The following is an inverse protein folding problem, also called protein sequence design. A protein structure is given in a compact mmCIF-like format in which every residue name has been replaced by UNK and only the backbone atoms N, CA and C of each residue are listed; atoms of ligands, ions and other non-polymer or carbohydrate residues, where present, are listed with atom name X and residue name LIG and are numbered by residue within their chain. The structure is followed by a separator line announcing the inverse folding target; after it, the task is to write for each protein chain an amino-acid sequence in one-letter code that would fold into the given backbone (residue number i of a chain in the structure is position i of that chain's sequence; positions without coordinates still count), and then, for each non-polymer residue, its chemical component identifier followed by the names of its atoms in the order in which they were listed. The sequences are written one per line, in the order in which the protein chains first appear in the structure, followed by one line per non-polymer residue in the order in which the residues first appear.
data_IF_857285649154
#
_entry.id   IF_857285649154
#
_cell.length_a   1.000
_cell.length_b   1.000
_cell.length_c   1.000
_cell.angle_alpha   90.00
_cell.angle_beta   90.00
_cell.angle_gamma   90.00
#
_symmetry.space_group_name_H-M   'P 1'
#
loop_
_entity.id
_entity.type
_entity.pdbx_description
1 polymer ?
#
# COMPACT_ATOMS: atom_id res chain seq x y z
N UNK A 1 39.69 13.17 43.72
CA UNK A 1 39.18 14.02 42.92
C UNK A 1 39.35 13.36 41.71
N UNK A 2 40.07 12.35 41.53
CA UNK A 2 40.48 11.72 39.90
C UNK A 2 39.46 10.70 39.42
N UNK A 3 38.74 10.04 40.42
CA UNK A 3 37.64 9.12 39.71
C UNK A 3 36.35 9.85 39.55
N UNK A 4 36.11 11.47 39.56
CA UNK A 4 35.10 11.94 39.12
C UNK A 4 35.45 12.65 38.04
N UNK A 5 36.84 12.90 37.86
CA UNK A 5 37.06 13.38 36.44
C UNK A 5 36.69 12.15 35.40
N UNK A 6 37.33 10.95 35.66
CA UNK A 6 37.44 9.82 35.05
C UNK A 6 36.08 9.40 34.44
N UNK A 7 34.94 9.53 35.43
CA UNK A 7 33.63 9.43 35.39
C UNK A 7 33.11 10.36 34.28
N UNK A 8 33.80 11.80 34.38
CA UNK A 8 32.42 12.78 33.53
C UNK A 8 33.69 12.60 32.35
N UNK A 9 34.80 12.22 32.03
CA UNK A 9 35.67 12.17 30.82
C UNK A 9 34.65 11.15 30.08
N UNK A 10 34.25 9.53 30.89
CA UNK A 10 33.34 8.65 29.82
C UNK A 10 32.25 8.86 29.84
N UNK A 11 31.64 9.52 30.62
CA UNK A 11 30.20 10.43 30.03
C UNK A 11 30.28 11.26 29.05
N UNK A 12 31.40 12.42 29.20
CA UNK A 12 31.25 13.23 27.87
C UNK A 12 31.82 12.23 26.50
N UNK A 13 32.47 11.27 26.61
CA UNK A 13 32.92 10.47 25.30
C UNK A 13 31.58 9.35 24.62
N UNK A 14 31.23 8.95 25.82
CA UNK A 14 29.87 8.06 25.29
C UNK A 14 28.84 9.22 24.97
N UNK A 15 29.07 10.42 25.55
CA UNK A 15 27.85 11.19 24.65
C UNK A 15 28.18 11.79 22.94
N UNK A 16 29.49 12.02 22.72
CA UNK A 16 30.12 12.29 21.81
C UNK A 16 30.11 11.33 20.64
N UNK A 17 30.44 9.99 20.87
CA UNK A 17 30.32 8.73 20.36
C UNK A 17 28.65 8.43 19.75
N UNK A 18 27.43 8.69 20.45
CA UNK A 18 26.17 8.58 20.29
C UNK A 18 26.06 9.98 19.26
N UNK A 19 26.20 11.02 19.83
CA UNK A 19 26.10 11.83 18.50
C UNK A 19 26.46 12.11 17.45
N UNK A 20 27.78 11.54 17.02
CA UNK A 20 28.54 10.88 15.44
C UNK A 20 27.66 10.11 15.43
N UNK A 21 27.28 9.07 15.91
CA UNK A 21 26.48 7.94 15.57
C UNK A 21 25.01 8.45 14.76
N UNK A 22 24.38 9.34 14.91
CA UNK A 22 23.36 10.13 14.15
C UNK A 22 23.41 10.79 12.32
N UNK A 23 24.69 11.41 12.61
CA UNK A 23 25.06 12.10 12.04
C UNK A 23 24.55 12.08 9.92
N UNK A 24 24.63 10.39 10.35
CA UNK A 24 24.57 9.60 8.80
C UNK A 24 24.23 8.53 8.69
N UNK A 25 22.81 8.25 9.42
CA UNK A 25 21.84 7.37 9.40
C UNK A 25 20.63 7.93 8.12
N UNK A 26 20.32 6.89 7.82
CA UNK A 26 19.15 7.32 6.57
C UNK A 26 18.35 7.58 7.42
N UNK A 27 17.85 8.75 6.82
CA UNK A 27 15.96 8.85 7.36
C UNK A 27 15.09 7.92 7.38
N UNK A 28 14.50 7.57 8.83
CA UNK A 28 13.57 5.89 8.51
C UNK A 28 12.34 6.07 7.56
N UNK A 29 12.15 7.35 7.66
CA UNK A 29 11.07 7.55 6.87
C UNK A 29 11.68 7.70 5.53
N UNK A 30 12.40 8.01 5.25
CA UNK A 30 12.88 8.46 3.72
C UNK A 30 13.35 7.20 3.09
N UNK A 31 13.83 6.00 4.21
CA UNK A 31 14.38 4.69 3.84
C UNK A 31 13.15 3.66 3.29
N UNK A 32 11.85 4.39 4.08
CA UNK A 32 10.51 3.58 3.74
C UNK A 32 10.13 3.98 2.88
N UNK A 33 10.16 5.81 2.41
CA UNK A 33 9.14 6.05 1.65
C UNK A 33 9.72 5.98 0.19
N UNK A 34 10.86 5.23 0.66
CA UNK A 34 11.91 5.18 -1.46
C UNK A 34 11.18 3.66 -1.67
N UNK A 35 10.83 2.99 -1.07
CA UNK A 35 10.56 1.49 -1.28
C UNK A 35 8.86 1.26 -1.21
N UNK A 36 8.24 2.68 -0.91
CA UNK A 36 6.71 2.73 -1.51
C UNK A 36 6.76 3.54 -3.01
N UNK A 37 5.88 3.03 -3.57
CA UNK A 37 5.77 3.76 -5.11
C UNK A 37 4.13 4.60 -4.97
N UNK A 38 4.48 6.16 -5.66
CA UNK A 38 3.06 6.77 -5.69
C UNK A 38 2.37 6.18 -6.80
N UNK A 39 0.79 5.86 -6.47
CA UNK A 39 -0.02 5.56 -7.51
C UNK A 39 -0.27 6.51 -8.69
N UNK A 40 -0.70 8.18 -8.34
CA UNK A 40 -0.27 9.07 -9.19
C UNK A 40 0.36 9.69 -9.82
N UNK A 41 1.38 8.94 -9.48
CA UNK A 41 2.88 10.14 -10.23
C UNK A 41 3.74 8.68 -10.65
N UNK A 42 3.66 8.72 -12.36
CA UNK A 42 4.12 7.65 -12.96
C UNK A 42 5.24 6.84 -12.98
N UNK A 43 5.56 5.78 -12.03
CA UNK A 43 6.24 5.22 -11.42
C UNK A 43 7.02 5.55 -10.23
N UNK A 44 7.36 6.64 -9.82
CA UNK A 44 8.08 7.48 -8.97
C UNK A 44 7.87 6.45 -7.88
N UNK A 45 8.82 7.11 -6.97
CA UNK A 45 9.23 6.81 -5.24
C UNK A 45 8.09 7.73 -4.55
N UNK A 46 7.71 7.44 -3.20
CA UNK A 46 6.73 7.96 -2.04
C UNK A 46 7.92 8.86 -1.46
N UNK A 47 9.38 8.85 -1.58
CA UNK A 47 10.63 9.65 -0.95
C UNK A 47 10.64 11.01 -2.05
N UNK A 48 10.56 10.36 -3.69
CA UNK A 48 10.91 11.76 -4.47
C UNK A 48 9.75 12.37 -4.90
N UNK A 49 8.57 11.96 -4.55
CA UNK A 49 7.59 12.41 -5.74
C UNK A 49 6.51 13.67 -4.67
N UNK A 50 6.60 15.06 -5.23
CA UNK A 50 5.62 15.88 -5.03
C UNK A 50 4.46 16.27 -4.83
N UNK A 51 3.52 15.02 -5.02
CA UNK A 51 2.00 14.71 -5.15
C UNK A 51 1.75 14.99 -3.71
N UNK A 52 0.23 15.37 -3.45
CA UNK A 52 -0.30 15.28 -2.27
C UNK A 52 -0.90 13.96 -1.75
N UNK A 53 -0.86 12.70 -2.40
CA UNK A 53 -0.68 11.51 -1.99
C UNK A 53 0.50 11.22 -1.42
N UNK A 54 1.58 11.38 -1.99
CA UNK A 54 3.20 11.26 -1.47
C UNK A 54 3.44 11.88 -0.61
N UNK A 55 3.19 13.33 -0.09
CA UNK A 55 3.03 13.99 0.95
C UNK A 55 2.11 13.04 2.11
N UNK A 56 1.09 12.53 1.91
CA UNK A 56 0.55 12.23 2.99
C UNK A 56 0.70 10.80 3.28
N UNK A 57 1.27 9.87 2.10
CA UNK A 57 1.70 8.60 2.43
C UNK A 57 3.21 8.94 3.59
N UNK A 58 4.05 9.85 2.77
CA UNK A 58 5.04 9.91 3.83
C UNK A 58 5.04 10.12 5.17
N UNK A 59 3.97 11.36 5.57
CA UNK A 59 3.35 11.66 6.89
C UNK A 59 2.66 10.51 8.02
N UNK A 60 2.10 9.59 6.95
CA UNK A 60 1.81 7.66 7.26
C UNK A 60 2.85 7.26 7.80
N UNK A 61 3.55 6.97 6.63
CA UNK A 61 5.17 6.25 7.55
C UNK A 61 5.63 7.03 8.50
N UNK A 62 5.70 8.36 8.66
CA UNK A 62 5.96 8.55 9.56
C UNK A 62 5.74 8.72 11.16
N UNK A 63 4.13 8.49 11.11
CA UNK A 63 4.06 8.05 12.22
C UNK A 63 3.54 6.68 12.58
N UNK A 64 4.01 6.00 11.35
CA UNK A 64 4.46 4.32 11.77
C UNK A 64 5.79 3.69 12.67
N UNK A 65 6.65 5.10 12.38
CA UNK A 65 7.96 4.65 12.51
C UNK A 65 7.80 5.58 13.71
N UNK A 66 6.92 6.48 14.21
CA UNK A 66 7.34 7.23 15.54
C UNK A 66 6.51 5.98 16.77
N UNK A 67 5.71 5.05 15.77
CA UNK A 67 5.33 4.37 16.26
C UNK A 67 6.07 2.91 17.20
N UNK A 68 7.06 2.93 16.79
CA UNK A 68 8.64 1.95 17.06
C UNK A 68 8.31 0.95 15.94
N UNK A 69 7.73 1.19 14.82
CA UNK A 69 7.59 -0.06 13.91
C UNK A 69 8.73 -0.58 13.31
N UNK A 70 9.12 -1.37 12.45
CA UNK A 70 10.49 -1.98 12.04
C UNK A 70 10.01 -1.66 10.41
N UNK A 71 10.43 -1.30 9.38
CA UNK A 71 10.96 -0.99 8.10
C UNK A 71 9.75 -2.17 7.58
N UNK A 72 9.51 -3.26 7.68
CA UNK A 72 8.92 -4.87 7.54
C UNK A 72 7.57 -4.39 7.43
N UNK A 73 7.53 -4.13 8.83
CA UNK A 73 6.22 -4.50 9.56
C UNK A 73 5.77 -2.78 8.54
N UNK A 74 5.99 -1.90 8.33
CA UNK A 74 5.53 -1.05 7.56
C UNK A 74 4.97 -0.71 6.63
N UNK A 75 5.99 -2.07 5.18
CA UNK A 75 5.77 -2.43 4.08
C UNK A 75 4.45 -2.79 4.15
N UNK A 76 4.54 -4.42 5.46
CA UNK A 76 3.61 -5.27 5.59
C UNK A 76 1.98 -4.38 5.47
N UNK A 77 2.11 -3.26 6.37
CA UNK A 77 1.12 -2.25 6.68
C UNK A 77 -0.01 -1.68 5.22
N UNK A 78 1.09 -1.13 4.76
CA UNK A 78 1.10 -0.30 3.38
C UNK A 78 0.25 -1.86 2.28
N UNK A 79 0.76 -2.59 2.02
CA UNK A 79 0.52 -3.34 1.49
C UNK A 79 -1.11 -4.24 1.62
N UNK A 80 -0.89 -4.70 2.95
CA UNK A 80 -2.48 -4.70 3.51
C UNK A 80 -3.50 -3.73 3.17
N UNK A 81 -3.63 -2.32 3.11
CA UNK A 81 -4.21 -1.44 2.69
C UNK A 81 -4.46 -0.82 1.47
N UNK A 82 -3.23 -1.03 0.94
CA UNK A 82 -3.01 -0.55 -0.59
C UNK A 82 -2.59 -1.30 -1.76
N UNK A 83 -2.44 -2.54 -1.19
CA UNK A 83 -2.14 -3.70 -2.20
C UNK A 83 -0.82 -3.54 -2.31
N UNK A 84 -0.33 -4.97 -3.24
CA UNK A 84 1.32 -5.22 -3.36
C UNK A 84 1.88 -4.22 -4.51
N UNK A 85 1.36 -3.37 -5.68
CA UNK A 85 1.45 -2.52 -6.06
C UNK A 85 2.10 -1.31 -5.29
N UNK A 86 2.00 -1.10 -4.30
CA UNK A 86 2.19 0.35 -3.50
C UNK A 86 3.65 -0.13 -3.33
N UNK A 87 4.00 -1.01 -3.59
CA UNK A 87 5.76 -1.12 -3.11
C UNK A 87 6.79 -1.01 -4.71
N UNK A 88 7.61 -0.45 -4.61
CA UNK A 88 8.22 -0.56 -6.00
C UNK A 88 9.35 -1.99 -6.57
N UNK A 89 9.33 -2.93 -5.52
CA UNK A 89 9.48 -4.53 -5.51
C UNK A 89 8.57 -4.86 -5.38
N UNK A 90 7.51 -5.90 -5.48
CA UNK A 90 6.99 -6.78 -5.15
C UNK A 90 7.66 -8.31 -4.33
N UNK A 91 7.49 -8.43 -3.08
CA UNK A 91 8.06 -9.59 -2.35
C UNK A 91 7.71 -10.68 -3.28
N UNK A 92 9.17 -11.39 -3.97
CA UNK A 92 8.93 -12.60 -5.10
C UNK A 92 9.31 -13.53 -3.46
N UNK A 93 9.10 -14.13 -2.84
CA UNK A 93 9.20 -14.82 -2.12
C UNK A 93 8.69 -16.17 -2.17
N UNK A 94 7.91 -16.68 -3.03
CA UNK A 94 6.87 -17.76 -3.36
C UNK A 94 7.76 -18.09 -4.73
N UNK A 95 8.11 -17.40 -5.50
CA UNK A 95 8.72 -17.31 -6.82
C UNK A 95 10.45 -17.66 -7.20
N UNK A 96 11.31 -17.31 -5.97
CA UNK A 96 12.72 -17.57 -5.75
C UNK A 96 13.12 -18.72 -4.92
N UNK A 97 11.93 -19.15 -4.61
CA UNK A 97 12.66 -20.90 -4.10
C UNK A 97 12.28 -21.70 -4.85
N UNK A 98 11.22 -21.22 -6.10
CA UNK A 98 10.69 -22.43 -7.23
C UNK A 98 12.17 -22.37 -8.17
N UNK A 99 12.67 -21.16 -8.48
CA UNK A 99 13.22 -20.86 -9.17
C UNK A 99 15.13 -21.44 -9.54
N UNK A 100 15.04 -21.97 -8.26
CA UNK A 100 16.60 -22.55 -7.71
C UNK A 100 16.21 -23.99 -7.40
N UNK A 101 14.95 -24.12 -6.54
CA UNK A 101 14.60 -25.77 -6.49
C UNK A 101 14.56 -26.91 -7.95
N UNK A 102 13.88 -26.21 -8.86
CA UNK A 102 13.51 -27.05 -10.12
C UNK A 102 14.74 -26.93 -10.86
N UNK A 103 15.63 -26.18 -11.05
CA UNK A 103 16.89 -27.19 -11.71
C UNK A 103 17.96 -27.86 -10.75
N UNK A 104 17.75 -28.05 -9.32
CA UNK A 104 18.52 -28.58 -8.40
C UNK A 104 17.85 -30.17 -8.62
N UNK A 105 16.71 -30.42 -8.62
CA UNK A 105 16.12 -31.26 -8.57
C UNK A 105 16.14 -31.91 -9.98
N UNK A 106 16.33 -31.35 -11.25
CA UNK A 106 16.32 -31.91 -12.23
C UNK A 106 17.84 -32.56 -12.41
N UNK A 107 19.03 -31.84 -12.17
CA UNK A 107 20.47 -32.33 -11.99
C UNK A 107 20.49 -33.50 -11.06
N UNK A 108 20.02 -33.70 -9.89
CA UNK A 108 19.65 -34.93 -9.32
C UNK A 108 19.30 -36.06 -10.30
N UNK A 109 18.19 -35.61 -10.20
CA UNK A 109 17.15 -36.84 -11.30
C UNK A 109 17.66 -37.32 -12.54
N UNK A 110 19.04 -36.31 -13.38
CA UNK A 110 19.45 -36.86 -14.34
C UNK A 110 20.50 -37.49 -13.90
N UNK A 111 21.31 -37.22 -12.78
CA UNK A 111 22.90 -37.85 -12.40
C UNK A 111 22.38 -39.08 -11.90
N UNK A 112 21.34 -39.36 -11.16
CA UNK A 112 20.80 -40.60 -10.33
C UNK A 112 20.44 -41.40 -11.56
N UNK A 113 19.69 -41.15 -12.55
CA UNK A 113 19.61 -42.06 -13.69
C UNK A 113 20.23 -42.35 -14.57
N UNK A 114 21.24 -41.13 -14.32
CA UNK A 114 22.92 -42.01 -15.21
C UNK A 114 23.46 -42.92 -14.55
N UNK A 115 23.52 -42.80 -13.19
CA UNK A 115 24.36 -43.76 -12.23
C UNK A 115 23.43 -44.81 -12.47
N UNK A 116 22.54 -45.01 -12.43
CA UNK A 116 21.92 -46.23 -12.94
C UNK A 116 22.25 -47.19 -14.05
N UNK A 117 21.90 -46.46 -15.00
CA UNK A 117 22.29 -47.32 -16.56
C UNK A 117 23.80 -47.55 -16.75
N UNK A 118 24.69 -46.37 -16.41
CA UNK A 118 25.95 -46.68 -16.67
C UNK A 118 26.41 -47.41 -15.64
N UNK A 119 25.66 -47.99 -14.62
CA UNK A 119 26.30 -49.12 -13.84
C UNK A 119 27.10 -50.48 -14.28
N UNK A 120 28.45 -50.42 -14.76
CA UNK A 120 28.67 -51.75 -15.67
C UNK A 120 28.06 -52.96 -14.54
N UNK A 121 26.67 -53.65 -15.18
CA UNK A 121 26.76 -55.40 -15.09
C UNK A 121 28.24 -56.00 -15.03
N UNK A 122 28.70 -56.64 -14.24
CA UNK A 122 29.86 -57.62 -13.95
C UNK A 122 29.26 -58.57 -14.93
N UNK A 123 30.00 -58.24 -15.75
CA UNK A 123 29.80 -58.69 -17.70
C UNK A 123 31.07 -60.18 -17.55
N UNK A 124 31.12 -61.43 -17.03
CA UNK A 124 32.07 -62.03 -17.04
C UNK A 124 32.85 -61.79 -18.19
N UNK A 125 34.12 -61.53 -18.08
CA UNK A 125 35.38 -61.83 -19.11
C UNK A 125 34.93 -62.74 -20.78
N UNK A 126 34.22 -62.22 -21.72
CA UNK A 126 34.55 -63.11 -22.85
C UNK A 126 35.52 -62.48 -23.78
N UNK A 127 36.62 -63.16 -24.39
CA UNK A 127 37.79 -63.18 -25.42
C UNK A 127 36.85 -62.43 -26.39
N UNK A 128 37.92 -61.13 -27.05
CA UNK A 128 38.27 -59.91 -28.11
C UNK A 128 37.41 -60.53 -29.07
N UNK A 129 36.22 -59.80 -29.69
CA UNK A 129 35.73 -59.90 -30.90
C UNK A 129 36.23 -58.38 -32.08
N UNK A 130 36.44 -58.16 -32.68
CA UNK A 130 37.18 -57.28 -33.59
C UNK A 130 36.25 -56.09 -33.00
N UNK A 131 36.69 -55.10 -32.97
CA UNK A 131 36.30 -53.81 -32.40
C UNK A 131 34.93 -53.28 -33.43
N UNK A 132 33.86 -53.32 -33.41
CA UNK A 132 32.11 -52.58 -33.93
C UNK A 132 32.36 -51.59 -32.91
N UNK A 133 32.49 -50.20 -33.46
CA UNK A 133 31.61 -49.28 -32.34
C UNK A 133 29.83 -50.01 -31.91
N UNK A 134 29.43 -49.87 -30.82
CA UNK A 134 28.53 -50.54 -30.03
C UNK A 134 26.97 -49.54 -30.42
N UNK A 135 26.81 -49.39 -31.61
CA UNK A 135 26.00 -48.81 -32.17
C UNK A 135 24.57 -48.67 -31.45
N UNK A 136 24.32 -49.92 -30.11
CA UNK A 136 23.54 -50.27 -29.12
C UNK A 136 24.00 -49.47 -27.48
N UNK A 137 24.92 -48.92 -27.45
CA UNK A 137 25.54 -47.64 -26.44
C UNK A 137 25.12 -47.17 -26.69
N UNK A 138 25.45 -46.41 -28.29
CA UNK A 138 25.47 -44.77 -28.78
C UNK A 138 23.89 -44.55 -28.54
N UNK A 139 23.26 -45.22 -28.96
CA UNK A 139 21.62 -45.01 -29.09
C UNK A 139 21.14 -45.15 -27.30
N UNK A 140 21.68 -45.55 -26.41
CA UNK A 140 21.31 -45.73 -25.29
C UNK A 140 21.61 -44.83 -24.41
N UNK A 141 22.63 -44.48 -24.25
CA UNK A 141 23.30 -42.49 -24.53
C UNK A 141 22.75 -41.37 -25.06
N UNK A 142 21.98 -41.53 -26.26
CA UNK A 142 21.16 -40.74 -27.01
C UNK A 142 20.21 -40.45 -26.50
N UNK A 143 19.28 -41.51 -26.16
CA UNK A 143 18.17 -41.95 -25.26
C UNK A 143 18.10 -40.91 -24.46
N UNK A 144 19.55 -41.30 -23.21
CA UNK A 144 18.96 -40.41 -22.24
C UNK A 144 19.46 -39.20 -21.80
N UNK A 145 20.06 -38.77 -22.98
CA UNK A 145 20.51 -37.26 -22.59
C UNK A 145 18.96 -36.57 -23.72
N UNK A 146 18.49 -37.27 -24.46
CA UNK A 146 16.93 -36.34 -25.06
C UNK A 146 16.17 -36.50 -24.02
N UNK A 147 15.88 -37.76 -22.95
CA UNK A 147 15.03 -37.75 -22.57
C UNK A 147 15.31 -36.50 -21.37
N UNK A 148 16.53 -36.62 -20.91
CA UNK A 148 16.75 -35.44 -19.68
C UNK A 148 16.80 -33.65 -20.39
N UNK A 149 17.04 -33.74 -22.03
CA UNK A 149 17.34 -32.59 -22.07
C UNK A 149 15.29 -31.96 -22.32
N UNK A 150 14.40 -33.44 -22.63
CA UNK A 150 13.10 -32.97 -23.01
C UNK A 150 12.32 -32.26 -21.13
N UNK A 151 13.14 -33.30 -20.49
CA UNK A 151 12.53 -32.97 -19.08
C UNK A 151 13.22 -31.72 -18.51
N UNK A 152 14.35 -31.63 -18.68
CA UNK A 152 14.69 -30.15 -18.52
C UNK A 152 13.90 -28.82 -19.44
N UNK A 153 13.61 -28.85 -20.89
CA UNK A 153 12.60 -28.34 -21.57
C UNK A 153 11.24 -27.74 -20.84
N UNK A 154 10.78 -28.98 -20.79
CA UNK A 154 9.50 -28.94 -20.06
C UNK A 154 9.19 -28.23 -18.56
N UNK A 155 10.25 -28.54 -17.77
CA UNK A 155 10.60 -27.70 -16.03
C UNK A 155 10.91 -26.39 -16.63
N UNK A 156 11.40 -26.10 -17.19
CA UNK A 156 11.60 -24.66 -17.78
C UNK A 156 10.87 -23.71 -18.31
N UNK A 157 9.94 -24.76 -19.16
CA UNK A 157 8.48 -24.27 -19.38
C UNK A 157 7.17 -24.52 -18.82
N UNK A 158 7.31 -25.03 -17.86
CA UNK A 158 6.09 -25.58 -16.96
C UNK A 158 6.88 -24.34 -15.50
N UNK A 159 7.60 -23.95 -15.57
CA UNK A 159 8.39 -22.84 -14.88
C UNK A 159 8.25 -21.42 -15.62
N UNK A 160 8.01 -21.17 -16.16
CA UNK A 160 8.25 -19.87 -16.81
C UNK A 160 6.59 -19.68 -17.00
N UNK A 161 5.57 -20.64 -17.34
CA UNK A 161 4.19 -19.97 -17.24
C UNK A 161 3.50 -20.25 -15.86
N UNK A 162 4.28 -20.99 -14.68
CA UNK A 162 4.33 -20.24 -13.55
C UNK A 162 4.65 -19.46 -13.11
N UNK A 163 6.23 -18.89 -13.59
CA UNK A 163 6.62 -17.39 -13.36
C UNK A 163 6.35 -16.11 -13.75
N UNK A 164 5.25 -16.50 -15.18
CA UNK A 164 4.01 -15.69 -15.24
C UNK A 164 3.27 -14.93 -14.04
N UNK A 165 3.86 -13.67 -13.62
CA UNK A 165 3.12 -12.36 -12.74
C UNK A 165 1.63 -12.75 -13.21
N UNK A 166 0.57 -13.13 -12.04
CA UNK A 166 0.10 -12.95 -12.27
C UNK A 166 -0.64 -11.30 -13.40
N UNK A 167 -1.23 -11.44 -14.42
CA UNK A 167 -1.55 -10.06 -14.89
C UNK A 167 -1.03 -9.16 -14.08
N UNK A 168 -0.44 -7.98 -14.34
CA UNK A 168 0.06 -6.83 -13.23
C UNK A 168 -1.41 -6.29 -12.62
N UNK A 169 -1.93 -6.85 -11.26
CA UNK A 169 -3.11 -5.87 -10.94
C UNK A 169 -3.51 -4.52 -11.45
N UNK A 170 -4.33 -4.54 -11.92
CA UNK A 170 -4.45 -2.66 -12.88
C UNK A 170 -3.81 -1.97 -11.77
N UNK A 171 -3.14 -0.87 -12.20
CA UNK A 171 -2.01 -0.14 -11.20
C UNK A 171 -3.30 0.50 -10.24
N UNK A 172 -3.23 0.21 -9.17
CA UNK A 172 -4.05 1.00 -7.87
C UNK A 172 -4.59 2.31 -8.84
N UNK A 173 -5.95 2.30 -8.42
CA UNK A 173 -6.61 3.18 -9.04
C UNK A 173 -6.64 4.55 -8.30
N UNK A 174 -5.70 5.66 -8.47
CA UNK A 174 -5.33 6.74 -7.81
C UNK A 174 -6.49 7.24 -7.10
N UNK A 175 -7.45 7.26 -7.60
CA UNK A 175 -8.76 7.48 -6.70
C UNK A 175 -9.02 6.64 -5.69
N UNK A 176 -8.95 5.77 -5.80
CA UNK A 176 -9.36 4.48 -4.56
C UNK A 176 -8.44 5.07 -3.72
N UNK A 177 -6.89 5.13 -3.64
CA UNK A 177 -5.93 5.13 -3.19
C UNK A 177 -6.22 6.22 -2.76
N UNK A 178 -6.56 7.19 -3.02
CA UNK A 178 -6.93 8.74 -2.57
C UNK A 178 -7.80 8.94 -1.53
N UNK A 179 -8.94 7.71 -1.72
CA UNK A 179 -10.00 7.62 -0.94
C UNK A 179 -9.74 7.07 0.43
N UNK A 180 -9.16 6.38 -0.05
CA UNK A 180 -8.69 4.94 1.38
C UNK A 180 -7.84 6.15 2.06
N UNK A 181 -6.82 6.75 1.69
CA UNK A 181 -6.60 7.45 2.57
C UNK A 181 -7.20 8.44 3.43
N UNK A 182 -8.21 9.39 2.47
CA UNK A 182 -8.53 10.23 3.12
C UNK A 182 -9.41 9.73 4.60
N UNK A 183 -10.08 8.57 3.85
CA UNK A 183 -10.80 7.22 5.16
C UNK A 183 -10.16 7.14 6.68
N UNK A 184 -8.94 6.98 6.25
CA UNK A 184 -7.75 6.64 7.06
C UNK A 184 -7.61 7.90 7.87
N UNK A 185 -7.41 9.18 7.29
CA UNK A 185 -6.95 10.30 7.86
C UNK A 185 -8.15 11.05 8.69
N UNK A 186 -9.51 10.64 8.36
CA UNK A 186 -10.43 10.84 9.34
C UNK A 186 -10.50 10.39 10.17
N UNK A 187 -10.18 8.79 10.63
CA UNK A 187 -10.08 7.97 11.58
C UNK A 187 -9.39 8.40 12.49
N UNK A 188 -8.01 9.23 11.93
CA UNK A 188 -7.10 10.23 12.67
C UNK A 188 -7.36 11.12 13.22
N UNK A 189 -8.80 11.85 12.94
CA UNK A 189 -9.26 13.42 13.25
C UNK A 189 -8.36 14.32 12.25
N UNK A 190 -7.88 13.67 11.35
CA UNK A 190 -7.01 14.86 10.50
C UNK A 190 -7.74 15.56 9.46
N UNK A 191 -8.55 16.00 9.73
CA UNK A 191 -9.82 16.37 8.65
C UNK A 191 -9.32 17.26 7.41
N UNK A 192 -8.29 18.02 7.72
CA UNK A 192 -7.17 18.70 6.78
C UNK A 192 -6.76 18.43 5.85
N UNK A 193 -6.01 17.23 6.09
CA UNK A 193 -5.30 16.37 5.49
C UNK A 193 -6.31 14.86 4.39
N UNK A 194 -7.45 14.71 4.96
CA UNK A 194 -8.70 14.26 4.49
C UNK A 194 -9.36 15.30 3.54
N UNK A 195 -9.16 16.20 3.65
CA UNK A 195 -9.44 17.75 2.63
C UNK A 195 -8.98 17.61 1.62
N UNK A 196 -7.78 17.74 1.71
CA UNK A 196 -6.89 17.60 0.29
C UNK A 196 -6.99 16.31 -0.23
N UNK A 197 -7.04 15.29 0.45
CA UNK A 197 -7.06 13.77 -0.32
C UNK A 197 -8.48 13.43 -0.96
N UNK A 198 -9.66 14.39 -0.67
CA UNK A 198 -10.94 14.21 -1.36
C UNK A 198 -10.77 15.41 -2.94
N UNK A 199 -10.66 16.55 -2.05
CA UNK A 199 -10.09 17.23 -3.38
C UNK A 199 -9.04 16.45 -4.79
N UNK A 200 -7.74 15.84 -4.19
CA UNK A 200 -7.69 15.33 -4.88
C UNK A 200 -8.56 14.30 -5.86
N UNK A 201 -9.27 13.66 -5.43
CA UNK A 201 -10.13 12.35 -6.00
C UNK A 201 -10.82 13.06 -6.61
N UNK A 202 -11.37 14.40 -6.34
CA UNK A 202 -12.85 15.07 -7.37
C UNK A 202 -11.80 15.72 -8.66
N UNK A 203 -10.77 16.04 -8.63
CA UNK A 203 -10.19 16.46 -9.98
C UNK A 203 -10.05 15.25 -10.97
N UNK A 204 -9.47 14.32 -10.22
CA UNK A 204 -9.86 13.10 -11.46
C UNK A 204 -11.26 12.52 -11.49
N UNK A 205 -12.42 12.46 -10.57
CA UNK A 205 -13.36 11.57 -10.89
C UNK A 205 -14.47 13.04 -9.97
N UNK A 206 -14.95 13.66 -10.59
CA UNK A 206 -16.00 14.43 -9.57
C UNK A 206 -17.61 13.65 -9.70
N UNK A 207 -17.54 13.76 -8.52
CA UNK A 207 -18.79 13.10 -7.83
C UNK A 207 -19.06 13.62 -6.87
N UNK A 208 -20.31 13.90 -6.65
CA UNK A 208 -21.21 14.46 -5.32
C UNK A 208 -21.25 13.90 -4.12
N UNK A 209 -20.98 12.51 -4.57
CA UNK A 209 -20.94 11.31 -2.83
C UNK A 209 -19.28 12.17 -2.34
N UNK A 210 -18.02 11.89 -3.06
CA UNK A 210 -16.91 12.23 -2.84
C UNK A 210 -17.19 13.63 -2.31
N UNK A 211 -18.13 15.11 -3.11
CA UNK A 211 -18.10 16.33 -2.67
C UNK A 211 -18.74 16.43 -1.39
N UNK A 212 -19.37 16.03 -1.17
CA UNK A 212 -20.25 15.60 0.20
C UNK A 212 -19.00 15.14 1.32
N UNK A 213 -18.40 14.42 1.23
CA UNK A 213 -17.35 13.83 1.74
C UNK A 213 -16.08 14.73 2.13
N UNK A 214 -16.12 15.84 1.35
CA UNK A 214 -15.51 16.91 1.14
C UNK A 214 -15.75 17.99 2.24
N UNK A 215 -16.83 18.26 1.73
CA UNK A 215 -17.33 19.34 2.59
C UNK A 215 -17.75 18.87 3.81
N UNK A 216 -17.95 17.90 4.62
CA UNK A 216 -18.02 17.04 5.87
C UNK A 216 -16.69 17.57 5.94
N UNK A 217 -15.19 17.30 5.46
CA UNK A 217 -14.17 17.06 6.26
C UNK A 217 -13.61 18.53 6.16
N UNK A 218 -13.75 19.33 5.22
CA UNK A 218 -14.01 20.54 5.32
C UNK A 218 -14.49 21.54 7.07
N UNK A 219 -15.67 21.18 7.35
CA UNK A 219 -16.47 21.29 8.09
C UNK A 219 -16.13 21.40 9.34
N UNK A 220 -15.39 19.70 9.51
CA UNK A 220 -14.94 19.37 10.42
C UNK A 220 -13.56 20.00 10.85
N UNK A 221 -12.33 19.84 9.57
CA UNK A 221 -11.36 20.87 9.44
C UNK A 221 -11.80 22.87 10.41
N UNK A 222 -12.89 23.10 10.65
CA UNK A 222 -12.98 24.42 10.54
C UNK A 222 -13.04 25.11 9.39
N UNK A 223 -13.26 25.02 8.32
CA UNK A 223 -13.34 25.97 6.88
C UNK A 223 -15.14 25.76 6.51
N UNK A 224 -15.57 25.55 7.37
CA UNK A 224 -17.00 26.61 7.31
C UNK A 224 -17.31 27.17 6.02
N UNK A 225 -16.40 27.98 5.53
CA UNK A 225 -16.46 28.73 4.41
C UNK A 225 -16.89 27.94 3.69
N UNK A 226 -15.48 27.44 3.34
CA UNK A 226 -15.41 26.09 2.16
C UNK A 226 -16.87 25.00 2.05
N UNK A 227 -16.99 24.53 3.51
CA UNK A 227 -18.18 23.48 3.81
C UNK A 227 -19.30 23.82 3.09
N UNK A 228 -19.60 25.58 2.99
CA UNK A 228 -20.61 26.00 2.88
C UNK A 228 -20.82 26.11 1.38
N UNK A 229 -20.22 26.38 0.98
CA UNK A 229 -19.59 26.76 -1.07
C UNK A 229 -20.37 25.57 -1.53
N UNK A 230 -19.11 24.42 -1.13
CA UNK A 230 -19.09 23.13 -1.39
C UNK A 230 -20.71 21.91 -1.07
N UNK A 231 -20.96 22.28 -0.06
CA UNK A 231 -22.69 21.96 -0.01
C UNK A 231 -23.60 22.83 -1.01
N UNK A 232 -23.67 24.29 -1.21
CA UNK A 232 -24.55 24.64 -2.36
C UNK A 232 -24.64 24.58 -3.72
N UNK A 233 -23.22 23.56 -3.91
CA UNK A 233 -22.62 23.16 -4.93
C UNK A 233 -23.44 21.70 -5.25
N UNK A 234 -23.64 20.90 -4.56
CA UNK A 234 -24.18 19.77 -4.37
C UNK A 234 -25.82 20.29 -4.58
N UNK A 235 -26.05 20.55 -3.37
CA UNK A 235 -27.56 21.47 -3.68
C UNK A 235 -27.99 21.87 -4.76
N UNK A 236 -27.37 22.42 -5.66
CA UNK A 236 -27.51 23.02 -7.18
C UNK A 236 -28.15 21.96 -7.84
N UNK A 237 -27.56 20.79 -7.55
CA UNK A 237 -27.39 19.43 -8.79
C UNK A 237 -28.73 18.67 -7.82
N UNK A 238 -28.63 18.62 -6.85
CA UNK A 238 -29.89 17.34 -5.56
C UNK A 238 -30.31 18.89 -4.87
N UNK A 239 -31.76 19.59 -5.04
CA UNK A 239 -32.02 20.63 -4.12
C UNK A 239 -32.52 19.90 -2.83
N UNK A 240 -32.76 18.29 -2.61
CA UNK A 240 -33.09 17.46 -2.21
C UNK A 240 -32.39 16.37 -1.13
N UNK A 241 -31.03 16.91 -1.72
CA UNK A 241 -29.86 15.91 -0.62
C UNK A 241 -29.79 15.90 0.52
N UNK A 242 -30.28 15.08 1.19
CA UNK A 242 -30.42 14.86 2.90
C UNK A 242 -29.23 15.34 3.43
N UNK A 243 -27.98 14.89 2.71
CA UNK A 243 -26.32 15.58 3.58
C UNK A 243 -25.70 16.40 2.84
N UNK A 244 -26.76 17.06 2.09
CA UNK A 244 -26.29 18.45 1.43
C UNK A 244 -26.97 19.29 2.19
N UNK A 245 -28.18 18.70 2.68
CA UNK A 245 -28.84 19.89 3.71
C UNK A 245 -28.02 19.80 4.92
N UNK A 246 -28.05 18.90 5.49
CA UNK A 246 -27.11 18.31 6.67
C UNK A 246 -25.83 19.38 7.19
N UNK A 247 -24.77 19.00 5.48
CA UNK A 247 -23.24 19.77 6.11
C UNK A 247 -23.96 21.28 5.93
N UNK A 248 -24.72 21.63 4.86
CA UNK A 248 -25.24 23.19 4.97
C UNK A 248 -25.68 23.92 5.56
N UNK A 249 -26.14 23.11 6.21
CA UNK A 249 -26.87 24.18 8.08
C UNK A 249 -25.93 23.83 9.18
N UNK A 250 -25.19 22.90 9.24
CA UNK A 250 -24.51 22.89 10.12
C UNK A 250 -23.11 23.99 9.83
N UNK A 251 -22.54 23.80 8.74
CA UNK A 251 -21.77 25.02 8.11
C UNK A 251 -21.97 26.36 7.94
N UNK A 252 -23.31 26.58 8.11
CA UNK A 252 -24.16 28.23 8.17
C UNK A 252 -23.87 28.30 9.82
N UNK A 253 -24.05 27.51 10.63
CA UNK A 253 -24.34 27.54 12.08
C UNK A 253 -23.09 27.77 12.71
N UNK A 254 -21.99 27.30 11.88
CA UNK A 254 -20.63 27.44 12.48
C UNK A 254 -20.15 28.70 12.24
N UNK A 255 -20.53 29.52 10.69
CA UNK A 255 -20.55 30.71 10.54
C UNK A 255 -21.36 31.27 10.77
N UNK A 256 -22.36 31.20 12.10
CA UNK A 256 -23.28 32.05 12.20
C UNK A 256 -24.17 33.08 11.31
N UNK A 257 -24.20 32.27 10.25
CA UNK A 257 -25.89 32.72 9.26
C UNK A 257 -26.96 32.54 9.77
N UNK A 258 -27.47 33.73 9.73
CA UNK A 258 -29.35 33.21 10.10
C UNK A 258 -29.62 32.42 9.01
N UNK A 259 -29.44 32.00 8.37
CA UNK A 259 -30.51 31.17 7.10
C UNK A 259 -30.11 29.14 8.36
N UNK A 260 -28.76 29.17 8.48
CA UNK A 260 -28.68 27.74 9.56
C UNK A 260 -29.92 27.21 9.80
N UNK A 261 -30.54 28.00 10.59
CA UNK A 261 -31.93 27.38 11.39
C UNK A 261 -32.80 26.99 10.64
N UNK A 262 -33.03 27.81 9.05
CA UNK A 262 -34.11 27.06 8.07
C UNK A 262 -33.45 25.96 7.40
N UNK A 263 -32.33 25.99 6.91
CA UNK A 263 -31.96 24.78 6.32
C UNK A 263 -31.65 23.65 7.24
N UNK A 264 -31.63 23.25 8.20
CA UNK A 264 -31.42 22.23 9.23
C UNK A 264 -32.94 21.63 9.55
N UNK A 265 -34.32 23.13 9.33
CA UNK A 265 -35.82 22.50 9.52
C UNK A 265 -35.99 21.94 7.87
N UNK A 266 -35.37 22.22 6.81
CA UNK A 266 -35.75 21.58 5.86
C UNK A 266 -34.98 20.03 5.98
N UNK A 267 -33.87 20.18 6.41
CA UNK A 267 -33.23 18.98 6.80
C UNK A 267 -34.08 18.02 6.99
N UNK A 268 -34.71 18.17 8.19
CA UNK A 268 -35.64 17.75 8.74
C UNK A 268 -36.99 16.94 8.03
N UNK A 269 -37.13 18.12 6.94
CA UNK A 269 -38.64 18.08 6.62
C UNK A 269 -38.38 16.89 5.65
N UNK A 270 -37.10 16.51 5.00
CA UNK A 270 -36.66 16.09 3.66
C UNK A 270 -36.72 14.00 4.24
N UNK A 271 -35.35 14.66 5.46
CA UNK A 271 -35.25 13.00 5.95
C UNK A 271 -35.08 12.78 7.88
N UNK A 272 -36.98 12.91 7.83
CA UNK A 272 -36.77 12.59 9.51
C UNK A 272 -36.55 11.43 10.06
N UNK A 273 -36.19 10.18 9.22
CA UNK A 273 -35.93 9.02 9.75
C UNK A 273 -34.24 9.06 9.66
N UNK A 274 -33.19 10.24 9.31
CA UNK A 274 -31.71 10.04 9.25
C UNK A 274 -30.93 10.06 10.74
N UNK A 275 -30.06 9.22 10.55
CA UNK A 275 -29.20 9.20 11.87
C UNK A 275 -29.29 10.47 12.53
N UNK A 276 -29.17 11.90 12.01
CA UNK A 276 -28.82 12.95 12.65
C UNK A 276 -29.72 13.80 13.05
N UNK A 277 -30.82 13.16 12.59
CA UNK A 277 -32.14 14.41 12.83
C UNK A 277 -32.62 14.10 14.21
N UNK A 278 -32.57 13.45 15.11
CA UNK A 278 -32.50 13.32 16.56
C UNK A 278 -31.56 14.72 17.31
N UNK A 279 -30.07 14.58 17.04
CA UNK A 279 -29.62 15.74 17.37
C UNK A 279 -29.83 16.88 16.93
N UNK A 280 -30.09 17.00 15.51
CA UNK A 280 -30.81 18.47 14.92
C UNK A 280 -31.67 19.19 15.21
N UNK A 281 -32.53 17.95 16.23
CA UNK A 281 -33.77 18.88 16.70
C UNK A 281 -33.46 19.09 17.82
N UNK A 282 -32.46 18.58 18.78
CA UNK A 282 -32.08 19.04 20.18
C UNK A 282 -31.41 20.51 19.82
N UNK A 283 -30.22 20.70 18.84
CA UNK A 283 -29.77 21.71 18.52
C UNK A 283 -30.48 22.86 17.62
N UNK A 284 -31.63 22.48 17.29
CA UNK A 284 -32.82 23.89 17.12
C UNK A 284 -33.62 24.11 18.33
N UNK A 285 -33.76 23.31 19.63
CA UNK A 285 -34.47 23.69 20.71
C UNK A 285 -33.34 24.57 21.37
N UNK A 286 -32.25 24.03 21.24
CA UNK A 286 -31.06 25.09 22.15
C UNK A 286 -30.88 26.33 22.00
N UNK A 287 -30.82 26.67 20.55
CA UNK A 287 -30.53 27.96 19.87
C UNK A 287 -32.15 28.74 20.69
N UNK A 288 -33.23 28.68 21.06
CA UNK A 288 -34.49 29.32 21.05
C UNK A 288 -34.68 29.65 22.48
N UNK A 289 -33.83 28.94 23.34
CA UNK A 289 -33.76 29.43 25.12
C UNK A 289 -32.78 30.28 24.90
N UNK A 290 -31.99 30.63 24.32
CA UNK A 290 -30.85 31.81 24.65
C UNK A 290 -31.23 33.20 24.09
N UNK A 291 -32.52 33.16 22.96
CA UNK A 291 -33.21 34.61 22.21
C UNK A 291 -33.74 35.21 23.02
N UNK A 292 -34.09 34.03 24.33
CA UNK A 292 -35.40 35.01 25.23
C UNK A 292 -34.98 35.80 26.47
#
# INVERSE_FOLDING_TARGET
MAFVLSALAVAAGVGLARSADDHGRPDPVLAVAAELRCPACQGESVADSRSPIAAAMRQVVTDQVAQGRDRDEIRRWFVQRYGADVLTDPPARGVRLLLWGVPLLALLGGGWAARRTLRPGAARARPAAPWRPDARGARRVWRVASVGVVALVASVAVVADRLDPPARPAPADPVAVALQLAHDLETQNRYDAAAQMYQEALRDRPDDGIRLRFAFALLRAGDGGGAQRTAREVLAREPDSPDGLLVLGLAQRNSRSAEADRTLRRFLTVAPAHPAAAEIKRLLAAGQSTGR
#
